data_IF_863802806523
#
_entry.id   IF_863802806523
#
_cell.length_a   1.000
_cell.length_b   1.000
_cell.length_c   1.000
_cell.angle_alpha   90.00
_cell.angle_beta   90.00
_cell.angle_gamma   90.00
#
_symmetry.space_group_name_H-M   'P 1'
#
loop_
_entity.id
_entity.type
_entity.pdbx_description
1 polymer ?
#
# COMPACT_ATOMS: atom_id res chain seq x y z
N UNK A 1 17.23 -0.18 -14.28
CA UNK A 1 17.15 1.64 -14.10
C UNK A 1 18.25 2.18 -13.82
N UNK A 2 18.60 3.34 -14.03
CA UNK A 2 19.72 4.02 -13.54
C UNK A 2 19.11 5.64 -13.16
N UNK A 3 19.87 5.87 -12.30
CA UNK A 3 19.98 7.40 -11.29
C UNK A 3 19.94 8.37 -12.89
N UNK A 4 19.42 9.68 -13.05
CA UNK A 4 19.84 10.66 -13.48
C UNK A 4 21.59 11.35 -13.63
N UNK A 5 21.97 12.17 -14.72
CA UNK A 5 23.30 12.76 -14.72
C UNK A 5 23.76 13.56 -13.35
N UNK A 6 22.42 14.13 -12.42
CA UNK A 6 22.51 14.86 -11.17
C UNK A 6 22.55 13.57 -9.65
N UNK A 7 22.58 12.66 -10.21
CA UNK A 7 22.69 11.82 -9.31
C UNK A 7 21.55 11.58 -8.12
N UNK A 8 20.12 12.05 -9.05
CA UNK A 8 18.93 11.91 -8.25
C UNK A 8 18.20 11.07 -8.49
N UNK A 9 17.23 10.12 -8.22
CA UNK A 9 15.80 9.25 -8.72
C UNK A 9 14.91 9.48 -7.72
N UNK A 10 13.71 9.77 -8.35
CA UNK A 10 12.42 9.58 -7.58
C UNK A 10 11.26 8.45 -7.90
N UNK A 11 11.01 8.33 -6.68
CA UNK A 11 9.71 7.34 -7.12
C UNK A 11 8.67 7.46 -6.42
N UNK A 12 7.59 7.17 -6.94
CA UNK A 12 6.14 7.62 -6.56
C UNK A 12 5.84 6.43 -6.51
N UNK A 13 4.80 6.19 -4.82
CA UNK A 13 3.93 5.29 -4.37
C UNK A 13 2.47 5.55 -4.62
N UNK A 14 2.12 3.93 -5.62
CA UNK A 14 0.46 4.54 -5.42
C UNK A 14 -0.13 3.48 -4.76
N UNK A 15 -0.79 3.50 -3.45
CA UNK A 15 -1.63 2.64 -2.87
C UNK A 15 -2.84 2.94 -2.89
N UNK A 16 -3.97 1.55 -2.88
CA UNK A 16 -5.07 1.45 -2.95
C UNK A 16 -6.05 2.54 -3.50
N UNK A 17 -5.72 2.19 -4.90
CA UNK A 17 -6.53 3.01 -5.92
C UNK A 17 -7.94 2.37 -6.23
N UNK A 18 -7.94 0.94 -5.66
CA UNK A 18 -9.43 -0.05 -5.65
C UNK A 18 -10.29 0.90 -6.05
N UNK A 19 -10.35 0.95 -7.67
CA UNK A 19 -11.20 1.90 -8.58
C UNK A 19 -12.41 0.45 -8.89
N UNK A 20 -13.66 0.70 -9.83
CA UNK A 20 -14.20 0.04 -10.06
C UNK A 20 -14.49 0.32 -11.92
N UNK A 21 -15.19 -0.42 -12.47
CA UNK A 21 -15.50 -0.04 -13.78
C UNK A 21 -16.06 1.59 -14.43
N UNK A 22 -16.47 2.04 -13.36
CA UNK A 22 -16.98 4.18 -12.93
C UNK A 22 -15.88 4.52 -12.39
N UNK A 23 -14.51 4.67 -13.58
CA UNK A 23 -13.54 4.99 -12.48
C UNK A 23 -13.82 6.38 -12.01
N UNK A 24 -13.49 7.12 -11.13
CA UNK A 24 -13.78 8.38 -10.83
C UNK A 24 -12.62 9.28 -11.07
N UNK A 25 -13.28 10.23 -11.29
CA UNK A 25 -12.94 11.32 -11.83
C UNK A 25 -11.89 12.09 -10.94
N UNK A 26 -11.95 11.76 -9.31
CA UNK A 26 -10.56 12.35 -9.18
C UNK A 26 -9.45 11.89 -8.57
N UNK A 27 -9.74 10.31 -8.54
CA UNK A 27 -7.88 9.40 -8.39
C UNK A 27 -7.74 9.74 -9.84
N UNK A 28 -8.00 9.83 -10.96
CA UNK A 28 -7.34 10.23 -12.09
C UNK A 28 -6.99 11.92 -11.88
N UNK A 29 -7.68 12.54 -11.81
CA UNK A 29 -6.95 14.18 -11.04
C UNK A 29 -5.58 14.15 -10.28
N UNK A 30 -5.78 13.43 -9.15
CA UNK A 30 -4.15 13.27 -7.95
C UNK A 30 -3.70 12.69 -8.76
N UNK A 31 -3.90 11.31 -9.10
CA UNK A 31 -2.17 11.16 -9.90
C UNK A 31 -2.10 11.65 -11.29
N UNK A 32 -2.77 12.17 -11.86
CA UNK A 32 -2.37 13.52 -13.48
C UNK A 32 -1.35 14.70 -12.73
N UNK A 33 -2.27 15.13 -11.50
CA UNK A 33 -1.62 16.48 -10.86
C UNK A 33 -0.16 15.91 -10.04
N UNK A 34 -0.25 14.91 -9.31
CA UNK A 34 1.05 14.50 -8.59
C UNK A 34 1.72 13.89 -9.85
N UNK A 35 1.83 13.26 -10.66
CA UNK A 35 2.72 13.02 -11.69
C UNK A 35 3.44 14.29 -12.17
N UNK A 36 2.74 15.22 -12.75
CA UNK A 36 2.90 16.37 -13.50
C UNK A 36 3.75 17.03 -12.21
N UNK A 37 3.48 17.37 -11.10
CA UNK A 37 4.13 17.96 -10.08
C UNK A 37 5.57 17.76 -9.66
N UNK A 38 5.69 16.26 -9.36
CA UNK A 38 6.57 15.51 -9.10
C UNK A 38 7.52 14.98 -9.69
N UNK A 39 7.31 14.49 -10.84
CA UNK A 39 8.11 14.23 -12.51
C UNK A 39 8.88 13.00 -11.60
N UNK A 40 8.57 11.52 -11.32
CA UNK A 40 9.16 10.61 -10.80
C UNK A 40 9.64 10.22 -12.11
N UNK A 41 11.16 9.56 -11.78
CA UNK A 41 11.30 8.41 -12.52
C UNK A 41 10.75 6.77 -12.46
N UNK A 42 10.42 6.29 -11.66
CA UNK A 42 9.21 5.11 -11.61
C UNK A 42 8.24 5.27 -10.94
N UNK A 43 6.75 4.64 -11.23
CA UNK A 43 5.59 4.43 -10.59
C UNK A 43 5.80 3.25 -9.95
N UNK A 44 5.52 3.14 -8.29
CA UNK A 44 5.38 1.53 -7.86
C UNK A 44 3.86 1.68 -7.21
N UNK A 45 3.33 0.34 -7.98
CA UNK A 45 1.81 0.35 -7.21
C UNK A 45 1.85 -0.83 -6.12
N UNK A 46 1.46 -0.47 -4.99
CA UNK A 46 1.44 -1.28 -4.23
C UNK A 46 0.27 -2.24 -3.59
N UNK A 47 -0.99 -2.82 -4.68
CA UNK A 47 -1.37 -3.44 -4.42
C UNK A 47 -2.92 -2.97 -4.29
N UNK A 48 -4.05 -3.40 -4.66
CA UNK A 48 -5.32 -2.88 -4.32
C UNK A 48 -5.61 -1.87 -5.39
N UNK A 49 -4.96 -2.14 -6.43
CA UNK A 49 -5.51 -1.23 -7.80
C UNK A 49 -6.84 -1.33 -8.12
N UNK A 50 -7.84 -2.18 -8.14
CA UNK A 50 -8.92 -2.32 -8.26
C UNK A 50 -9.68 -2.93 -7.18
N UNK A 51 -10.88 -2.69 -6.61
CA UNK A 51 -12.24 -3.32 -5.85
C UNK A 51 -12.65 -4.32 -6.18
N UNK A 52 -11.86 -5.45 -6.29
CA UNK A 52 -12.06 -6.84 -6.85
C UNK A 52 -13.57 -7.68 -6.03
N UNK A 53 -13.33 -7.53 -4.69
CA UNK A 53 -14.87 -7.74 -3.98
C UNK A 53 -16.17 -6.84 -4.61
N UNK A 54 -16.10 -5.78 -5.16
CA UNK A 54 -16.98 -4.80 -5.72
C UNK A 54 -18.03 -5.79 -6.81
N UNK A 55 -19.24 -5.84 -6.46
CA UNK A 55 -19.94 -6.26 -7.15
C UNK A 55 -20.73 -5.43 -8.53
N UNK A 56 -19.78 -4.35 -8.81
CA UNK A 56 -19.50 -3.63 -10.38
C UNK A 56 -18.89 -4.76 -11.81
N UNK A 57 -17.72 -5.09 -10.96
CA UNK A 57 -17.45 -5.72 -12.35
C UNK A 57 -18.54 -7.05 -12.99
N UNK A 58 -18.01 -7.57 -13.92
CA UNK A 58 -18.54 -8.82 -14.75
C UNK A 58 -20.26 -8.20 -15.33
N UNK A 59 -20.38 -6.82 -15.07
CA UNK A 59 -21.53 -6.96 -15.28
C UNK A 59 -22.37 -6.10 -16.63
N UNK A 60 -21.17 -5.52 -16.91
CA UNK A 60 -21.45 -5.03 -18.71
C UNK A 60 -20.92 -5.86 -20.14
N UNK A 61 -19.97 -6.46 -19.76
CA UNK A 61 -19.63 -7.19 -20.91
C UNK A 61 -19.47 -8.78 -20.79
N UNK A 62 -19.55 -9.41 -19.27
CA UNK A 62 -19.57 -10.81 -19.38
C UNK A 62 -18.17 -11.21 -18.88
N UNK A 63 -16.74 -10.24 -19.53
CA UNK A 63 -15.63 -10.49 -19.83
C UNK A 63 -14.82 -9.99 -18.38
N UNK A 64 -15.09 -10.25 -17.94
CA UNK A 64 -14.10 -9.36 -16.27
C UNK A 64 -12.19 -8.97 -16.40
N UNK A 65 -11.81 -9.70 -17.44
CA UNK A 65 -10.41 -9.45 -17.93
C UNK A 65 -10.49 -8.51 -18.24
N UNK A 66 -11.27 -7.93 -19.13
CA UNK A 66 -11.67 -6.87 -20.40
C UNK A 66 -12.33 -5.84 -19.66
N UNK A 67 -13.17 -6.27 -18.62
CA UNK A 67 -13.08 -4.90 -17.53
C UNK A 67 -12.22 -4.19 -16.74
N UNK A 68 -11.46 -5.19 -15.97
CA UNK A 68 -10.08 -4.97 -15.57
C UNK A 68 -9.18 -3.86 -15.98
N UNK A 69 -8.86 -4.89 -17.28
CA UNK A 69 -7.92 -4.36 -18.37
C UNK A 69 -8.36 -2.41 -19.02
N UNK A 70 -9.87 -2.69 -19.04
CA UNK A 70 -10.34 -0.93 -18.90
C UNK A 70 -10.03 -0.04 -17.88
N UNK A 71 -10.48 -0.38 -16.81
CA UNK A 71 -10.66 0.31 -15.29
C UNK A 71 -8.41 0.88 -15.51
N UNK A 72 -7.50 -0.82 -15.62
CA UNK A 72 -6.26 -0.38 -15.23
C UNK A 72 -5.66 0.47 -16.20
N UNK A 73 -6.12 0.33 -17.43
CA UNK A 73 -5.76 1.35 -18.17
C UNK A 73 -6.04 3.01 -18.29
N UNK A 74 -6.86 3.09 -17.79
CA UNK A 74 -8.03 4.52 -17.56
C UNK A 74 -6.58 5.24 -16.27
N UNK A 75 -7.19 4.25 -15.27
CA UNK A 75 -6.13 4.49 -13.92
C UNK A 75 -4.41 5.12 -14.31
N UNK A 76 -4.25 4.20 -15.14
CA UNK A 76 -2.40 4.38 -15.66
C UNK A 76 -2.68 5.01 -16.50
N UNK A 77 -3.57 5.34 -17.74
CA UNK A 77 -3.30 6.30 -18.60
C UNK A 77 -2.20 7.88 -17.90
N UNK A 78 -2.51 8.37 -17.20
CA UNK A 78 -1.63 9.69 -17.32
C UNK A 78 0.02 9.53 -17.04
N UNK A 79 0.54 8.10 -16.16
CA UNK A 79 1.45 7.08 -16.59
C UNK A 79 1.88 7.21 -17.54
N UNK A 80 1.58 6.32 -18.12
CA UNK A 80 1.87 5.71 -19.83
C UNK A 80 1.85 6.86 -20.97
N UNK A 81 1.05 7.49 -20.68
CA UNK A 81 1.46 8.96 -21.43
C UNK A 81 2.45 10.00 -21.71
N UNK A 82 3.16 9.61 -19.74
CA UNK A 82 4.50 10.44 -19.82
C UNK A 82 5.44 9.66 -20.20
N UNK A 83 5.52 8.10 -20.33
CA UNK A 83 6.64 7.45 -20.50
C UNK A 83 7.22 6.99 -19.42
N UNK A 84 6.37 7.17 -18.18
CA UNK A 84 6.92 7.02 -16.99
C UNK A 84 6.79 5.32 -16.89
N UNK A 85 7.99 4.55 -16.52
CA UNK A 85 8.19 3.19 -16.25
C UNK A 85 7.51 3.08 -14.56
N UNK A 86 6.08 1.69 -14.94
CA UNK A 86 5.89 1.46 -13.52
C UNK A 86 5.66 -0.08 -12.93
N UNK A 87 5.96 -0.31 -12.00
CA UNK A 87 5.86 -1.58 -10.99
C UNK A 87 5.12 -1.94 -10.27
N UNK A 88 4.57 -2.99 -10.38
CA UNK A 88 3.46 -3.55 -9.59
C UNK A 88 3.43 -4.94 -8.75
N UNK A 89 2.64 -4.14 -7.42
CA UNK A 89 2.84 -5.46 -6.61
C UNK A 89 0.77 -5.61 -6.56
N UNK A 90 0.25 -6.88 -5.76
CA UNK A 90 -0.75 -6.66 -5.42
C UNK A 90 -1.52 -6.79 -4.16
N UNK A 91 -2.69 -6.64 -3.80
CA UNK A 91 -2.86 -6.23 -2.41
C UNK A 91 -4.29 -7.32 -2.16
N UNK A 92 -4.66 -7.59 -1.28
CA UNK A 92 -5.89 -8.98 -1.15
C UNK A 92 -7.23 -8.54 -1.67
N UNK A 93 -7.57 -7.30 -2.17
CA UNK A 93 -8.52 -7.24 -2.85
C UNK A 93 -8.58 -7.21 -4.55
N UNK A 94 -7.12 -7.45 -5.29
CA UNK A 94 -6.76 -7.44 -6.44
C UNK A 94 -7.16 -8.63 -6.78
N UNK A 95 -7.57 -10.30 -6.41
CA UNK A 95 -7.74 -11.30 -6.44
C UNK A 95 -9.42 -11.84 -6.99
N UNK A 96 -10.00 -11.05 -6.12
CA UNK A 96 -11.03 -11.11 -5.29
C UNK A 96 -11.90 -10.68 -6.67
N UNK A 97 -11.75 -10.03 -7.80
CA UNK A 97 -12.39 -10.01 -8.71
C UNK A 97 -12.87 -11.69 -9.84
N UNK A 98 -11.69 -12.52 -9.27
CA UNK A 98 -11.87 -14.06 -10.23
C UNK A 98 -11.05 -13.83 -11.29
N UNK A 99 -9.86 -13.35 -10.76
CA UNK A 99 -8.91 -13.33 -11.45
C UNK A 99 -7.49 -13.18 -11.11
N UNK A 100 -6.30 -14.41 -11.45
CA UNK A 100 -5.38 -14.44 -10.05
C UNK A 100 -4.55 -13.26 -10.41
N UNK A 101 -3.55 -13.41 -9.28
CA UNK A 101 -2.17 -12.15 -9.67
C UNK A 101 -1.54 -12.33 -10.73
N UNK A 102 -0.80 -13.71 -11.01
CA UNK A 102 -0.55 -14.03 -11.77
C UNK A 102 -1.51 -13.87 -13.10
N UNK A 103 -2.31 -13.96 -13.32
CA UNK A 103 -3.29 -13.27 -14.84
C UNK A 103 -3.58 -11.85 -15.21
N UNK A 104 -3.36 -11.12 -13.74
CA UNK A 104 -3.64 -10.17 -13.84
C UNK A 104 -1.91 -9.55 -14.21
N UNK A 105 -1.15 -10.09 -13.73
CA UNK A 105 0.24 -9.76 -14.25
C UNK A 105 0.75 -9.67 -15.80
N UNK A 106 0.52 -11.27 -15.90
CA UNK A 106 0.67 -11.51 -17.32
C UNK A 106 -0.06 -11.35 -18.55
N UNK A 107 -1.43 -11.01 -17.84
CA UNK A 107 -2.18 -10.69 -19.27
C UNK A 107 -3.28 -9.67 -19.44
N UNK A 108 -2.34 -8.62 -18.31
CA UNK A 108 -3.55 -7.24 -18.14
C UNK A 108 -2.00 -5.80 -18.07
N UNK A 109 -1.38 -6.26 -17.09
CA UNK A 109 -0.10 -5.44 -17.05
C UNK A 109 1.03 -5.27 -17.53
N UNK A 110 1.12 -6.50 -18.09
CA UNK A 110 2.29 -6.56 -19.07
C UNK A 110 1.73 -6.02 -20.67
N UNK A 111 0.50 -6.02 -20.97
CA UNK A 111 0.20 -5.48 -21.93
C UNK A 111 -0.48 -3.71 -21.86
N UNK A 112 -0.76 -3.68 -20.93
CA UNK A 112 -0.58 -1.58 -20.04
C UNK A 112 0.94 -1.16 -20.67
N UNK A 113 1.18 -0.31 -21.55
CA UNK A 113 2.62 0.30 -21.44
C UNK A 113 3.37 0.33 -20.68
N UNK A 114 4.61 0.56 -20.85
CA UNK A 114 5.48 0.98 -19.80
C UNK A 114 5.54 -0.16 -18.20
N UNK A 115 4.73 -1.07 -18.15
CA UNK A 115 5.08 -1.89 -17.16
C UNK A 115 6.04 -2.83 -17.17
N UNK A 116 7.12 -2.71 -15.90
CA UNK A 116 8.12 -3.14 -15.89
C UNK A 116 8.49 -3.85 -14.28
N UNK A 117 9.09 -5.50 -14.70
CA UNK A 117 8.63 -5.90 -13.28
C UNK A 117 8.71 -7.37 -14.50
N UNK A 118 9.18 -8.54 -13.35
CA UNK A 118 9.00 -9.80 -13.26
C UNK A 118 8.05 -10.50 -12.27
N UNK A 119 8.21 -11.63 -12.67
CA UNK A 119 7.37 -12.64 -11.41
C UNK A 119 9.09 -13.70 -10.87
N UNK A 120 9.56 -13.42 -9.66
CA UNK A 120 10.19 -14.93 -9.07
C UNK A 120 10.21 -16.05 -9.67
N UNK A 121 11.03 -16.79 -9.87
CA UNK A 121 10.53 -18.45 -9.94
C UNK A 121 10.32 -19.04 -8.90
N UNK A 122 9.20 -20.58 -8.89
CA UNK A 122 9.47 -20.92 -7.96
C UNK A 122 8.50 -20.52 -6.53
N UNK A 123 7.79 -18.98 -7.22
CA UNK A 123 7.21 -18.34 -6.22
C UNK A 123 5.61 -17.91 -6.76
N UNK A 124 4.53 -18.26 -6.47
CA UNK A 124 3.04 -17.85 -6.69
C UNK A 124 2.94 -16.80 -6.33
N UNK A 125 2.08 -15.87 -7.27
CA UNK A 125 1.34 -14.78 -7.15
C UNK A 125 2.09 -13.96 -8.67
N UNK A 126 2.26 -12.47 -8.24
CA UNK A 126 2.40 -11.80 -9.96
C UNK A 126 3.42 -10.68 -9.05
N UNK A 127 4.37 -10.04 -9.84
CA UNK A 127 4.90 -9.00 -8.99
C UNK A 127 5.81 -8.65 -7.91
N UNK A 128 6.48 -10.06 -7.77
CA UNK A 128 7.27 -10.71 -6.86
C UNK A 128 8.68 -10.31 -7.65
N UNK A 129 9.28 -9.52 -7.85
CA UNK A 129 10.93 -9.44 -8.27
C UNK A 129 11.88 -8.03 -7.84
N UNK A 130 13.13 -7.32 -8.44
CA UNK A 130 14.09 -6.75 -7.93
C UNK A 130 14.18 -6.03 -9.04
N UNK A 131 14.40 -4.59 -8.60
CA UNK A 131 15.01 -3.58 -9.27
C UNK A 131 16.21 -2.86 -9.28
N UNK A 132 16.93 -3.15 -9.77
CA UNK A 132 18.71 -2.62 -9.41
C UNK A 132 18.67 -1.22 -10.36
N UNK A 133 19.05 -0.59 -9.47
CA UNK A 133 18.74 0.91 -10.11
C UNK A 133 20.77 1.33 -10.11
N UNK A 134 21.31 1.83 -11.35
CA UNK A 134 22.58 1.85 -11.81
C UNK A 134 23.19 3.27 -11.52
N UNK A 135 24.10 3.15 -11.32
CA UNK A 135 24.75 4.57 -11.29
C UNK A 135 24.67 5.88 -12.15
N UNK A 136 24.44 6.54 -12.32
CA UNK A 136 24.41 7.75 -13.21
C UNK A 136 25.60 7.11 -14.78
N UNK A 137 26.50 6.68 -14.46
CA UNK A 137 27.03 6.36 -15.55
C UNK A 137 27.21 5.02 -15.99
N UNK A 138 26.35 4.06 -15.68
CA UNK A 138 25.63 3.09 -15.43
C UNK A 138 26.33 1.54 -15.32
N UNK A 139 27.52 1.74 -14.41
CA UNK A 139 28.66 0.83 -14.74
C UNK A 139 27.94 -0.18 -13.05
N UNK A 140 27.75 0.29 -11.90
CA UNK A 140 27.54 -0.47 -10.88
C UNK A 140 26.14 -0.09 -10.38
N UNK A 141 25.72 -1.16 -9.47
CA UNK A 141 24.37 -1.06 -8.81
C UNK A 141 24.74 -0.13 -7.51
N UNK A 142 23.26 1.02 -7.73
CA UNK A 142 23.30 2.00 -6.00
C UNK A 142 22.76 1.74 -5.48
N UNK A 143 21.26 1.37 -5.54
CA UNK A 143 20.70 0.84 -4.93
C UNK A 143 19.41 -0.15 -5.38
N UNK A 144 18.87 -0.81 -4.95
CA UNK A 144 18.04 -1.72 -5.70
C UNK A 144 16.39 -1.75 -5.09
N UNK A 145 15.57 -2.01 -5.35
CA UNK A 145 14.26 -1.94 -5.35
C UNK A 145 13.50 -3.44 -5.11
N UNK A 146 12.91 -4.10 -4.04
CA UNK A 146 11.82 -5.32 -4.19
C UNK A 146 10.56 -4.73 -3.81
N UNK A 147 9.73 -5.45 -4.65
CA UNK A 147 8.05 -5.71 -4.65
C UNK A 147 8.01 -7.26 -4.34
N UNK A 148 7.16 -7.17 -3.16
CA UNK A 148 6.73 -8.77 -2.33
C UNK A 148 5.48 -8.86 -2.50
N UNK A 149 4.77 -9.81 -3.34
CA UNK A 149 3.32 -10.07 -3.26
C UNK A 149 2.86 -10.55 -2.03
N UNK A 150 2.56 -9.85 -1.00
CA UNK A 150 2.28 -9.74 0.44
C UNK A 150 1.03 -11.16 0.89
N UNK A 151 0.61 -11.61 -0.05
CA UNK A 151 -0.39 -12.30 0.22
C UNK A 151 -1.82 -11.65 0.15
N UNK A 152 -2.90 -12.77 0.41
CA UNK A 152 -4.26 -12.37 0.56
C UNK A 152 -4.86 -12.33 2.19
N UNK A 153 -6.69 -12.18 2.11
CA UNK A 153 -7.01 -12.41 3.23
C UNK A 153 -6.45 -14.05 3.63
N UNK A 154 -6.46 -14.38 4.98
CA UNK A 154 -6.67 -16.04 5.31
C UNK A 154 -8.16 -16.28 5.59
N UNK A 155 -8.03 -18.14 5.16
CA UNK A 155 -9.39 -18.47 4.98
C UNK A 155 -9.97 -18.62 6.43
N UNK A 156 -9.60 -18.15 7.43
CA UNK A 156 -9.77 -18.15 9.04
C UNK A 156 -10.44 -16.57 9.61
N UNK A 157 -10.67 -15.65 8.59
CA UNK A 157 -9.73 -14.31 8.96
C UNK A 157 -8.88 -13.78 8.99
N UNK A 158 -9.10 -12.15 8.91
CA UNK A 158 -7.39 -11.64 8.91
C UNK A 158 -6.44 -11.98 7.24
N UNK A 159 -5.66 -11.91 7.39
CA UNK A 159 -4.53 -11.85 6.56
C UNK A 159 -3.78 -13.28 6.58
N UNK A 160 -3.67 -13.41 5.25
CA UNK A 160 -2.51 -15.26 5.40
C UNK A 160 -1.36 -14.53 5.82
N UNK A 161 -0.29 -15.29 6.47
CA UNK A 161 0.96 -15.30 6.71
C UNK A 161 1.86 -15.22 5.89
N UNK A 162 3.55 -14.38 6.08
CA UNK A 162 3.99 -14.18 4.39
C UNK A 162 4.54 -15.27 4.22
N UNK A 163 4.58 -15.21 2.92
CA UNK A 163 4.90 -16.85 2.26
C UNK A 163 6.69 -16.73 2.73
N UNK A 164 7.15 -17.66 3.26
CA UNK A 164 8.66 -17.99 3.10
C UNK A 164 9.45 -18.49 2.40
N UNK A 165 9.13 -18.77 0.55
CA UNK A 165 9.54 -18.68 0.13
C UNK A 165 10.20 -17.52 -0.50
N UNK A 166 9.36 -16.16 -0.34
CA UNK A 166 9.67 -14.71 -0.71
C UNK A 166 10.91 -14.54 -0.04
N UNK A 167 11.04 -15.05 1.32
CA UNK A 167 11.88 -14.97 2.12
C UNK A 167 12.97 -15.74 1.82
N UNK A 168 13.04 -16.37 1.31
CA UNK A 168 14.19 -17.59 0.43
C UNK A 168 14.83 -17.20 -0.46
N UNK A 169 13.64 -16.42 -1.65
CA UNK A 169 14.22 -15.67 -2.63
C UNK A 169 14.85 -14.52 -2.49
N UNK A 170 14.46 -13.45 -1.19
CA UNK A 170 14.62 -12.17 -1.16
C UNK A 170 16.07 -12.46 -0.46
N UNK A 171 16.19 -13.30 0.27
CA UNK A 171 18.16 -13.37 0.95
C UNK A 171 19.02 -14.30 -0.21
N UNK A 172 18.35 -15.12 -1.24
CA UNK A 172 19.04 -15.59 -2.54
C UNK A 172 19.50 -14.50 -2.97
N UNK A 173 18.85 -13.43 -3.53
CA UNK A 173 18.67 -12.17 -4.44
C UNK A 173 19.68 -11.29 -3.70
N UNK A 174 19.68 -10.97 -2.48
CA UNK A 174 20.11 -9.94 -1.73
C UNK A 174 22.03 -10.51 -1.57
N UNK A 175 21.61 -11.73 -1.67
CA UNK A 175 23.42 -12.33 -1.28
C UNK A 175 24.18 -12.53 -2.92
N UNK A 176 23.33 -12.08 -3.90
CA UNK A 176 23.90 -12.42 -5.52
C UNK A 176 24.36 -11.00 -5.66
N UNK A 177 23.42 -10.03 -5.32
CA UNK A 177 23.55 -8.46 -5.43
C UNK A 177 25.12 -8.12 -4.63
N UNK A 178 24.85 -8.72 -3.90
CA UNK A 178 26.36 -8.51 -2.65
C UNK A 178 27.57 -8.78 -3.60
N UNK A 179 27.20 -10.21 -4.24
CA UNK A 179 28.71 -11.22 -4.45
C UNK A 179 28.82 -10.46 -5.78
N UNK A 180 28.14 -9.46 -7.01
CA UNK A 180 28.30 -8.95 -8.04
C UNK A 180 28.82 -7.49 -7.80
N UNK A 181 27.87 -6.74 -6.34
CA UNK A 181 28.76 -5.84 -5.86
C UNK A 181 29.85 -5.34 -5.08
N UNK A 182 30.60 -6.75 -4.55
CA UNK A 182 31.22 -6.28 -3.62
C UNK A 182 30.81 -6.29 -1.86
N UNK A 183 29.44 -5.62 -1.65
CA UNK A 183 28.73 -4.92 -0.69
C UNK A 183 27.65 -5.18 -0.78
N UNK A 184 26.82 -5.33 0.08
CA UNK A 184 25.30 -5.17 0.24
C UNK A 184 24.93 -4.32 -0.32
N UNK A 185 24.15 -4.16 -1.44
CA UNK A 185 23.31 -2.74 -1.90
C UNK A 185 21.79 -2.46 -1.42
N UNK A 186 22.18 -1.22 -0.92
CA UNK A 186 20.95 -0.30 -0.01
C UNK A 186 19.07 -0.41 -1.16
N UNK A 187 18.48 -0.52 -0.16
CA UNK A 187 17.20 -1.41 -0.72
C UNK A 187 16.15 -0.46 -0.28
N UNK A 188 15.09 -0.53 -0.92
CA UNK A 188 13.69 -0.25 -0.65
C UNK A 188 12.94 -1.71 -0.56
N UNK A 189 11.85 -1.83 0.11
CA UNK A 189 11.09 -3.07 -0.08
C UNK A 189 9.74 -2.08 -0.36
N UNK A 190 8.78 -2.87 -1.36
CA UNK A 190 7.12 -2.21 -1.41
C UNK A 190 6.50 -3.21 -1.47
N UNK A 191 5.51 -3.48 -0.38
CA UNK A 191 4.63 -4.56 -0.65
C UNK A 191 3.04 -3.96 -0.04
N UNK A 192 2.15 -4.74 0.00
CA UNK A 192 0.64 -4.10 0.49
C UNK A 192 0.39 -4.57 2.13
N UNK A 193 0.68 -5.94 2.51
CA UNK A 193 -0.06 -5.76 3.64
C UNK A 193 0.96 -5.73 4.68
N UNK A 194 1.16 -4.77 5.81
CA UNK A 194 2.30 -4.44 6.98
C UNK A 194 2.51 -5.15 7.20
N UNK A 195 3.95 -5.86 8.45
CA UNK A 195 4.11 -6.60 9.32
C UNK A 195 3.78 -5.91 10.52
N UNK A 196 3.45 -7.38 11.62
CA UNK A 196 3.89 -6.68 12.30
C UNK A 196 3.93 -6.12 13.31
N UNK A 197 5.47 -5.79 12.90
CA UNK A 197 6.41 -4.93 13.44
C UNK A 197 6.42 -3.30 13.23
N UNK A 198 5.29 -3.46 12.90
CA UNK A 198 4.73 -1.53 12.64
C UNK A 198 3.67 -1.00 13.69
N UNK A 199 3.68 -2.34 14.74
CA UNK A 199 3.28 -1.82 15.76
C UNK A 199 4.02 -1.88 16.98
N UNK A 200 5.70 -1.93 16.74
CA UNK A 200 6.71 -1.72 17.14
C UNK A 200 7.19 0.04 17.30
N UNK A 201 6.40 0.55 16.06
CA UNK A 201 6.83 2.34 16.20
C UNK A 201 5.65 3.48 16.81
N UNK A 202 4.89 2.40 17.22
CA UNK A 202 3.31 2.96 17.70
C UNK A 202 3.82 2.91 19.30
N UNK A 203 2.84 3.69 19.48
CA UNK A 203 2.59 3.96 21.49
C UNK A 203 1.90 3.62 21.83
N UNK A 204 1.55 2.45 22.96
CA UNK A 204 0.03 2.00 23.39
C UNK A 204 0.10 3.31 24.39
N UNK A 205 -1.15 3.19 24.88
CA UNK A 205 -1.88 3.84 25.11
C UNK A 205 -2.78 3.40 26.28
N UNK A 206 -3.70 4.35 26.86
CA UNK A 206 -4.88 3.99 28.08
C UNK A 206 -5.79 4.00 26.67
N UNK A 207 -7.19 3.66 26.83
CA UNK A 207 -8.23 3.54 25.92
C UNK A 207 -8.84 5.08 25.82
N UNK A 208 -8.87 6.12 26.96
CA UNK A 208 -9.03 7.52 27.06
C UNK A 208 -8.02 8.53 26.61
N UNK A 209 -6.79 7.81 26.34
CA UNK A 209 -6.53 8.65 25.44
C UNK A 209 -6.59 9.30 24.32
N UNK A 210 -6.70 10.90 24.00
CA UNK A 210 -7.13 11.58 22.65
C UNK A 210 -6.39 11.05 21.52
N UNK A 211 -7.51 10.96 20.73
CA UNK A 211 -6.78 10.28 19.98
C UNK A 211 -6.08 8.97 19.05
N UNK A 212 -6.43 7.96 20.64
CA UNK A 212 -6.30 6.64 20.71
C UNK A 212 -6.82 5.85 19.39
N UNK A 213 -6.33 5.15 19.07
CA UNK A 213 -6.86 4.00 17.59
C UNK A 213 -6.96 2.75 18.69
N UNK A 214 -8.35 1.81 18.56
CA UNK A 214 -8.18 0.23 19.07
C UNK A 214 -8.23 0.03 18.05
N UNK A 215 -6.55 -1.55 18.64
CA UNK A 215 -6.46 -2.06 17.73
C UNK A 215 -7.07 -3.42 17.84
N UNK A 216 -7.24 -4.61 16.64
CA UNK A 216 -7.86 -5.77 16.76
C UNK A 216 -7.34 -7.14 16.46
N UNK A 217 -8.14 -8.49 16.49
CA UNK A 217 -7.13 -9.59 16.39
C UNK A 217 -6.34 -10.01 17.28
N UNK A 218 -5.11 -9.91 17.19
CA UNK A 218 -3.61 -9.79 17.94
C UNK A 218 -3.68 -9.35 18.99
N UNK A 219 -3.94 -7.63 18.59
CA UNK A 219 -3.61 -6.64 19.88
C UNK A 219 -5.50 -6.31 20.23
N UNK A 220 -5.98 -7.17 20.10
CA UNK A 220 -7.13 -6.83 20.38
C UNK A 220 -7.73 -6.31 22.48
N UNK A 221 -7.74 -4.89 22.23
CA UNK A 221 -8.14 -4.53 23.53
C UNK A 221 -6.59 -3.41 23.88
N UNK A 222 -6.02 -3.40 23.02
CA UNK A 222 -4.86 -2.10 23.22
C UNK A 222 -5.23 -1.46 22.22
N UNK A 223 -4.36 0.14 22.74
CA UNK A 223 -4.93 1.57 22.08
C UNK A 223 -3.68 2.14 21.86
N UNK A 224 -3.82 3.29 20.54
CA UNK A 224 -2.51 3.11 19.97
C UNK A 224 -2.31 4.60 19.98
N UNK A 225 -1.05 5.31 19.31
CA UNK A 225 -1.10 6.24 18.68
C UNK A 225 0.35 6.68 17.93
N UNK A 226 0.98 7.35 17.22
CA UNK A 226 1.41 7.29 16.75
C UNK A 226 3.24 7.53 17.57
N UNK A 227 3.95 6.47 17.89
CA UNK A 227 5.32 6.46 18.82
C UNK A 227 6.57 7.68 18.62
N UNK A 228 7.27 7.61 19.63
CA UNK A 228 8.22 8.92 19.41
C UNK A 228 9.31 8.52 18.30
N UNK A 229 9.16 7.28 17.72
CA UNK A 229 10.09 7.11 16.84
C UNK A 229 9.25 7.20 15.40
N UNK A 230 8.59 7.86 15.31
CA UNK A 230 7.62 8.28 14.27
C UNK A 230 7.96 9.03 13.77
N UNK A 231 8.44 9.71 12.44
CA UNK A 231 8.38 11.23 11.61
C UNK A 231 7.32 12.22 12.16
N UNK A 232 7.31 13.52 12.39
CA UNK A 232 6.45 14.44 12.46
C UNK A 232 5.43 14.47 11.33
N UNK A 233 4.14 15.10 11.02
CA UNK A 233 3.53 15.23 10.28
C UNK A 233 3.14 13.96 9.92
N UNK A 234 3.23 13.15 10.90
CA UNK A 234 2.45 11.50 10.12
C UNK A 234 0.72 11.60 10.98
N UNK A 235 0.50 10.53 10.60
CA UNK A 235 -1.22 10.08 10.76
C UNK A 235 -1.50 8.75 10.98
N UNK A 236 -1.89 8.59 12.02
CA UNK A 236 -2.68 7.09 12.61
C UNK A 236 -3.85 7.48 12.80
N UNK A 237 -4.83 6.87 11.50
CA UNK A 237 -6.37 7.06 11.26
C UNK A 237 -6.78 5.78 11.83
N UNK A 238 -6.00 4.17 11.96
CA UNK A 238 -6.74 2.84 11.69
C UNK A 238 -5.56 2.15 12.24
N UNK A 239 -5.88 0.92 12.89
CA UNK A 239 -4.76 0.79 13.30
C UNK A 239 -3.86 -0.48 12.36
N UNK A 240 -2.80 -1.15 12.17
CA UNK A 240 -2.31 -1.16 11.02
C UNK A 240 -2.84 -3.15 11.22
N UNK A 241 -3.34 -3.57 9.78
CA UNK A 241 -4.15 -4.25 9.49
C UNK A 241 -3.04 -6.17 9.07
N UNK A 242 -1.93 -6.06 10.62
CA UNK A 242 -1.44 -7.30 10.19
C UNK A 242 -1.53 -8.91 10.15
N UNK A 243 -0.99 -9.37 9.47
CA UNK A 243 -1.01 -11.32 9.62
C UNK A 243 -0.96 -11.74 11.24
N UNK A 244 -2.07 -12.50 11.21
CA UNK A 244 -1.71 -13.26 13.21
C UNK A 244 -0.49 -13.64 13.25
N UNK A 245 0.06 -14.00 12.00
CA UNK A 245 1.45 -15.33 12.76
C UNK A 245 2.39 -14.75 11.86
N UNK A 246 3.42 -14.78 12.74
CA UNK A 246 4.82 -14.08 12.27
C UNK A 246 5.83 -14.70 11.79
N UNK A 247 6.03 -15.01 10.30
CA UNK A 247 7.03 -15.68 9.76
C UNK A 247 8.42 -15.70 9.56
N UNK A 248 8.97 -14.19 10.39
CA UNK A 248 10.19 -13.72 10.00
C UNK A 248 10.47 -12.82 8.96
N UNK A 249 9.51 -12.57 8.02
CA UNK A 249 9.84 -10.97 7.12
C UNK A 249 10.86 -10.25 7.59
N UNK A 250 10.27 -9.38 8.76
CA UNK A 250 10.96 -8.43 9.37
C UNK A 250 12.40 -8.42 9.77
N UNK A 251 12.77 -9.70 10.64
CA UNK A 251 14.14 -10.27 10.69
C UNK A 251 15.19 -10.56 9.36
N UNK A 252 14.27 -11.56 8.38
CA UNK A 252 15.09 -11.53 7.37
C UNK A 252 15.43 -10.11 6.73
N UNK A 253 14.72 -9.20 6.81
CA UNK A 253 15.14 -7.97 6.11
C UNK A 253 15.97 -7.08 6.69
N UNK A 254 15.75 -6.92 8.18
CA UNK A 254 16.68 -6.53 8.88
C UNK A 254 17.88 -7.58 8.97
N UNK A 255 17.74 -8.25 8.64
CA UNK A 255 19.39 -9.13 9.09
C UNK A 255 21.06 -8.36 8.54
N UNK A 256 20.80 -8.02 7.54
CA UNK A 256 22.04 -7.39 7.19
C UNK A 256 22.06 -6.43 7.13
N UNK A 257 21.62 -5.26 7.32
CA UNK A 257 21.18 -3.73 7.07
C UNK A 257 21.14 -3.11 6.04
N UNK A 258 20.66 -3.38 4.97
CA UNK A 258 21.05 -3.32 3.39
C UNK A 258 19.36 -2.86 3.50
N UNK A 259 18.28 -3.20 3.38
CA UNK A 259 17.18 -2.92 3.38
C UNK A 259 17.06 -1.77 4.56
N UNK A 260 16.85 -0.12 3.48
CA UNK A 260 16.72 1.01 4.49
C UNK A 260 15.17 1.50 5.01
N UNK A 261 14.29 0.85 4.11
CA UNK A 261 13.13 0.85 4.66
C UNK A 261 11.89 0.23 3.73
N UNK A 262 10.60 -0.16 4.56
CA UNK A 262 9.53 -1.31 4.13
C UNK A 262 8.13 -0.25 3.51
N UNK A 263 7.60 0.09 2.71
CA UNK A 263 6.58 0.92 2.32
C UNK A 263 5.26 0.01 1.96
N UNK A 264 4.22 0.68 2.44
CA UNK A 264 2.65 -0.56 2.83
C UNK A 264 1.84 0.27 2.20
N UNK A 265 0.64 -0.08 1.56
CA UNK A 265 -0.58 0.65 1.94
C UNK A 265 -1.66 -0.28 2.67
N UNK A 266 -2.83 -0.68 1.97
CA UNK A 266 -3.74 -1.71 2.72
C UNK A 266 -4.50 -0.86 3.68
N UNK A 267 -4.05 -0.04 4.66
CA UNK A 267 -4.64 0.67 6.09
C UNK A 267 -4.81 2.34 4.98
N UNK A 268 -5.80 2.72 4.26
CA UNK A 268 -6.17 3.63 3.44
C UNK A 268 -5.76 4.87 4.19
N UNK A 269 -6.72 5.15 5.58
CA UNK A 269 -5.99 6.38 6.10
C UNK A 269 -5.00 6.55 6.83
N UNK A 270 -3.98 5.56 6.77
CA UNK A 270 -2.40 6.07 8.02
C UNK A 270 -1.52 6.43 7.00
N UNK A 271 -1.24 7.33 7.47
CA UNK A 271 0.35 7.74 6.27
C UNK A 271 1.16 8.57 7.51
N UNK A 272 2.21 7.66 7.89
CA UNK A 272 3.30 7.65 8.64
C UNK A 272 4.54 6.95 8.47
N UNK A 273 6.05 7.30 8.76
CA UNK A 273 7.15 6.72 9.14
C UNK A 273 7.49 6.38 10.00
N UNK A 274 7.80 5.14 10.52
CA UNK A 274 8.62 5.09 12.32
C UNK A 274 9.85 4.09 11.88
N UNK A 275 11.31 4.35 12.43
CA UNK A 275 12.26 3.68 12.43
C UNK A 275 11.66 2.40 13.64
N UNK A 276 12.22 1.14 13.31
CA UNK A 276 12.58 0.25 14.17
C UNK A 276 13.44 -0.53 13.60
N UNK A 277 14.44 -0.70 15.01
CA UNK A 277 15.96 -1.24 14.54
C UNK A 277 16.91 -0.22 13.42
N UNK A 278 16.57 -1.12 12.45
CA UNK A 278 17.74 -0.32 11.19
C UNK A 278 17.02 -0.56 10.20
N UNK A 279 15.47 -0.43 10.19
CA UNK A 279 14.52 -0.29 9.14
C UNK A 279 13.52 0.63 9.32
N UNK A 280 13.04 1.47 8.28
CA UNK A 280 12.02 2.58 8.15
C UNK A 280 11.32 1.87 7.95
N UNK A 281 9.69 2.06 8.40
CA UNK A 281 8.80 1.46 8.32
C UNK A 281 7.41 2.50 7.83
N UNK A 282 7.23 1.95 6.83
CA UNK A 282 6.34 3.31 6.34
C UNK A 282 4.84 3.24 5.48
N UNK A 283 3.62 3.71 5.68
CA UNK A 283 2.41 3.61 5.80
C UNK A 283 2.18 5.12 4.50
N UNK A 284 1.31 4.26 3.38
CA UNK A 284 1.06 5.27 2.41
C UNK A 284 -0.79 5.37 2.25
N UNK A 285 -1.13 6.63 2.34
CA UNK A 285 -2.50 6.77 2.22
C UNK A 285 -3.05 6.10 0.49
N UNK A 286 -4.24 5.51 0.78
CA UNK A 286 -5.03 5.62 -0.23
C UNK A 286 -5.34 6.66 -1.19
N UNK A 287 -4.67 6.18 -2.97
CA UNK A 287 -4.57 7.22 -4.05
C UNK A 287 -6.20 7.11 -4.62
N UNK A 288 -7.08 6.37 -4.37
CA UNK A 288 -8.72 5.82 -4.82
C UNK A 288 -9.38 6.60 -4.21
N UNK A 289 -10.91 6.98 -4.91
CA UNK A 289 -11.82 7.57 -4.62
C UNK A 289 -12.95 7.16 -4.76
N UNK A 290 -13.04 5.48 -5.14
CA UNK A 290 -14.12 4.45 -4.90
C UNK A 290 -14.25 3.57 -3.69
N UNK A 291 -13.25 3.89 -3.00
CA UNK A 291 -13.05 2.83 -1.31
C UNK A 291 -13.35 4.30 -0.05
N UNK A 292 -13.52 3.60 0.84
CA UNK A 292 -13.08 4.47 2.01
C UNK A 292 -11.46 5.02 2.42
N UNK A 293 -10.92 6.11 2.82
CA UNK A 293 -10.29 6.73 3.17
C UNK A 293 -10.14 8.15 3.80
N UNK A 294 -9.26 8.53 3.81
CA UNK A 294 -8.85 10.33 4.35
C UNK A 294 -9.54 11.60 3.82
N UNK A 295 -10.64 11.16 2.70
CA UNK A 295 -11.24 12.80 2.25
C UNK A 295 -10.16 13.17 1.27
N UNK A 296 -10.13 14.83 1.13
CA UNK A 296 -8.94 15.14 0.52
C UNK A 296 -7.69 14.98 0.47
N UNK A 297 -7.42 14.46 2.08
CA UNK A 297 -6.22 13.90 2.60
C UNK A 297 -5.46 12.43 1.84
N UNK A 298 -6.02 11.94 1.39
CA UNK A 298 -5.65 10.93 -0.10
C UNK A 298 -4.62 11.61 -0.96
N UNK A 299 -3.43 10.82 -1.12
CA UNK A 299 -2.36 11.28 -1.39
C UNK A 299 -1.53 10.10 -2.48
N UNK A 300 -0.63 10.64 -2.48
CA UNK A 300 1.13 9.32 -3.08
C UNK A 300 1.87 9.80 -2.34
N UNK A 301 2.63 8.79 -2.39
CA UNK A 301 4.03 9.17 -1.33
C UNK A 301 5.13 9.32 -2.35
N UNK A 302 5.89 10.08 -2.21
CA UNK A 302 7.07 10.38 -2.60
C UNK A 302 8.49 10.04 -2.26
N UNK A 303 8.93 9.34 -3.01
CA UNK A 303 10.73 9.10 -2.19
C UNK A 303 11.71 9.36 -3.46
N UNK A 304 12.72 10.13 -2.54
CA UNK A 304 14.45 10.86 -3.75
C UNK A 304 14.94 9.89 -2.85
N UNK A 305 15.74 9.30 -3.66
CA UNK A 305 17.07 8.63 -3.43
C UNK A 305 18.49 10.00 -4.32
N UNK A 306 19.20 9.59 -3.73
CA UNK A 306 20.61 10.47 -3.81
C UNK A 306 21.81 9.58 -4.17
N UNK A 307 22.42 9.29 -5.49
CA UNK A 307 23.69 8.20 -5.77
C UNK A 307 24.77 8.65 -4.36
N UNK A 308 24.95 9.75 -4.16
CA UNK A 308 26.14 9.86 -3.27
C UNK A 308 25.66 10.03 -1.64
N UNK A 309 24.63 9.42 -1.66
CA UNK A 309 23.90 9.13 -0.16
C UNK A 309 23.15 8.01 -0.63
N UNK A 310 23.58 6.95 -0.91
CA UNK A 310 23.16 5.72 -1.40
C UNK A 310 21.90 5.35 -0.21
N UNK A 311 22.72 5.17 1.22
CA UNK A 311 21.72 4.52 2.22
C UNK A 311 20.84 5.67 2.62
N UNK A 312 20.54 6.53 2.31
CA UNK A 312 19.77 7.84 2.80
C UNK A 312 18.96 8.03 1.57
N UNK A 313 17.82 8.42 2.23
CA UNK A 313 16.39 8.97 1.35
C UNK A 313 15.86 9.76 2.14
N UNK A 314 15.22 10.63 1.10
CA UNK A 314 14.29 11.54 1.64
C UNK A 314 12.34 11.07 1.31
N UNK A 315 11.29 11.33 1.96
CA UNK A 315 10.13 10.87 1.59
C UNK A 315 9.38 11.69 2.27
N UNK A 316 8.50 11.81 1.10
CA UNK A 316 6.96 13.14 2.03
C UNK A 316 5.69 12.51 1.07
N UNK A 317 4.44 13.24 1.56
CA UNK A 317 3.28 12.75 0.44
C UNK A 317 2.94 13.92 -0.05
N UNK A 318 1.76 14.01 -1.38
CA UNK A 318 1.49 14.66 -1.58
C UNK A 318 -0.24 14.60 -1.64
N UNK A 319 -1.05 15.29 -0.96
CA UNK A 319 -2.27 14.99 -0.77
C UNK A 319 -2.95 16.07 -2.14
N UNK A 320 -4.64 15.10 -1.97
CA UNK A 320 -5.23 15.54 -2.98
C UNK A 320 -6.03 17.64 -3.16
N UNK A 321 -5.70 17.02 -1.74
CA UNK A 321 -5.81 18.58 -1.46
C UNK A 321 -5.17 19.78 -1.61
N UNK A 322 -3.65 19.27 -1.64
CA UNK A 322 -2.52 20.23 -1.95
C UNK A 322 -2.66 20.10 -3.36
N UNK A 323 -2.85 19.50 -4.12
CA UNK A 323 -2.22 19.09 -5.74
C UNK A 323 -3.75 19.09 -6.74
N UNK A 324 -5.11 19.34 -5.99
CA UNK A 324 -6.52 19.59 -6.77
C UNK A 324 -7.65 20.83 -5.82
N UNK A 325 -7.16 20.75 -4.51
CA UNK A 325 -7.69 20.96 -4.11
C UNK A 325 -9.35 20.75 -3.03
N UNK A 326 -10.08 21.42 -2.30
CA UNK A 326 -10.90 20.89 -1.37
C UNK A 326 -12.00 20.51 -1.78
N UNK A 327 -12.30 20.49 -3.30
CA UNK A 327 -13.76 20.20 -3.62
C UNK A 327 -13.66 18.68 -4.78
N UNK A 328 -14.59 17.53 -3.96
CA UNK A 328 -14.76 16.21 -4.29
C UNK A 328 -15.86 16.35 -5.34
N UNK A 329 -15.98 16.23 -6.47
CA UNK A 329 -17.14 15.37 -7.55
C UNK A 329 -17.97 15.08 -6.71
N UNK A 330 -17.95 14.10 -5.71
CA UNK A 330 -19.09 12.93 -4.99
C UNK A 330 -18.56 13.30 -3.66
N UNK A 331 -18.92 14.58 -3.10
CA UNK A 331 -18.61 14.91 -1.24
C UNK A 331 -19.51 13.98 -0.35
N UNK A 332 -20.71 13.81 -0.68
CA UNK A 332 -21.54 12.97 0.30
C UNK A 332 -20.87 11.45 0.71
N UNK A 333 -20.92 11.29 -0.69
CA UNK A 333 -20.33 9.46 -0.77
C UNK A 333 -19.07 9.42 0.08
N UNK A 334 -18.18 10.04 -0.42
CA UNK A 334 -16.59 10.41 0.47
C UNK A 334 -16.65 10.47 1.70
N UNK A 335 -18.14 11.11 1.85
CA UNK A 335 -17.82 11.50 3.80
C UNK A 335 -18.28 10.56 4.39
N UNK A 336 -19.77 9.62 3.76
CA UNK A 336 -20.31 8.55 4.14
C UNK A 336 -19.20 7.67 4.76
N UNK A 337 -18.04 7.17 3.18
CA UNK A 337 -16.89 5.98 3.21
C UNK A 337 -16.26 6.59 4.43
N UNK A 338 -15.94 7.77 4.95
CA UNK A 338 -14.69 8.03 5.78
C UNK A 338 -15.36 7.80 6.89
N UNK A 339 -16.85 7.26 7.05
CA UNK A 339 -16.86 6.89 8.44
C UNK A 339 -17.28 5.25 8.60
N UNK A 340 -16.73 4.89 7.08
CA UNK A 340 -17.29 3.42 7.18
C UNK A 340 -16.13 2.31 8.05
N UNK A 341 -16.23 1.81 8.60
CA UNK A 341 -15.57 0.84 9.38
C UNK A 341 -14.62 0.01 8.78
N UNK A 342 -12.87 0.25 8.73
CA UNK A 342 -11.75 -0.37 8.22
C UNK A 342 -11.98 -1.70 7.76
N UNK A 343 -12.46 -2.30 8.79
CA UNK A 343 -12.76 -4.06 8.98
C UNK A 343 -13.64 -4.37 8.94
N UNK A 344 -14.16 -5.82 9.07
CA UNK A 344 -15.45 -6.82 9.75
C UNK A 344 -15.42 -6.32 11.09
N UNK A 345 -13.88 -6.64 11.73
CA UNK A 345 -13.97 -6.91 12.68
C UNK A 345 -13.85 -4.74 13.68
N UNK A 346 -13.98 -4.05 13.08
CA UNK A 346 -13.98 -3.09 13.11
C UNK A 346 -15.73 -2.73 13.17
N UNK A 347 -16.18 -3.58 12.22
CA UNK A 347 -17.95 -3.41 12.36
C UNK A 347 -18.30 -4.00 13.64
N UNK A 348 -18.08 -4.83 13.91
CA UNK A 348 -18.73 -5.31 14.59
C UNK A 348 -19.02 -4.93 16.19
N UNK A 349 -18.25 -3.97 16.68
CA UNK A 349 -18.75 -3.28 18.04
C UNK A 349 -19.68 -2.29 17.26
N UNK A 350 -19.68 -1.57 16.14
CA UNK A 350 -20.60 -0.90 15.74
C UNK A 350 -21.95 -0.99 15.61
N UNK A 351 -22.17 -2.57 15.07
CA UNK A 351 -23.31 -3.32 14.57
C UNK A 351 -23.54 -3.62 16.07
N UNK A 352 -23.10 -4.25 17.51
CA UNK A 352 -23.81 -4.08 18.20
C UNK A 352 -24.35 -3.40 19.02
N UNK A 353 -23.39 -2.44 19.05
CA UNK A 353 -24.16 -1.41 19.79
C UNK A 353 -25.16 -0.60 19.18
N UNK A 354 -25.47 -0.47 17.86
CA UNK A 354 -27.03 0.13 17.36
C UNK A 354 -28.18 -1.14 17.78
N UNK A 355 -27.32 -2.67 17.69
CA UNK A 355 -29.16 -3.33 18.15
C UNK A 355 -29.12 -3.12 19.59
N UNK A 356 -28.38 -2.79 20.53
CA UNK A 356 -28.24 -2.54 21.78
C UNK A 356 -29.13 -1.67 21.98
N UNK A 357 -29.10 -0.36 21.45
CA UNK A 357 -29.79 0.95 21.43
C UNK A 357 -30.91 0.67 20.70
N UNK A 358 -31.72 -0.03 19.82
CA UNK A 358 -32.54 -0.70 19.69
C UNK A 358 -33.45 -1.33 20.74
N UNK A 359 -32.71 -2.38 21.25
CA UNK A 359 -33.38 -3.10 22.33
C UNK A 359 -33.87 -2.32 23.24
N UNK A 360 -32.54 -1.45 23.76
CA UNK A 360 -33.07 -0.45 25.18
C UNK A 360 -34.33 0.46 24.63
N UNK A 361 -34.77 0.70 23.38
CA UNK A 361 -35.18 1.72 23.09
C UNK A 361 -36.96 0.95 22.47
N UNK A 362 -36.50 -0.09 22.22
CA UNK A 362 -37.73 -1.31 22.17
C UNK A 362 -38.33 -1.82 23.95
N UNK A 363 -37.37 -2.05 24.75
CA UNK A 363 -37.44 -2.50 26.11
C UNK A 363 -38.07 -0.83 27.15
N UNK A 364 -37.86 0.18 26.64
CA UNK A 364 -38.24 1.73 27.31
C UNK A 364 -40.01 1.68 26.86
N UNK A 365 -40.26 1.52 25.72
CA UNK A 365 -41.60 1.39 24.93
C UNK A 365 -42.66 0.37 25.87
N UNK A 366 -41.77 -0.81 26.00
CA UNK A 366 -42.88 -2.23 26.44
C UNK A 366 -42.76 -1.76 28.37
N UNK A 367 -42.13 -0.75 29.29
CA UNK A 367 -42.61 -0.43 30.27
C UNK A 367 -43.61 0.28 30.25
N UNK A 368 -43.30 1.25 29.04
CA UNK A 368 -44.14 3.06 29.17
C UNK A 368 -45.55 2.40 28.73
N UNK A 369 -45.54 1.22 28.34
CA UNK A 369 -47.19 0.66 28.16
C UNK A 369 -47.91 -0.34 29.24
#
# INVERSE_FOLDING_TARGET
MKYNINGKFKIMQLADIQEIPNVSVDTVKLIDRALEEEKPDLVVLTGDQIKGYGMSYGKKSGNKKQEVFDVLSKILEPVTKREIPYAVTFGNHDRQVGISNKEQFCDIYKKIGNCIGEQAEGIDGGGTFNIPIYSSDGTRVVNNIYLFDSGTDAKGGGYEPFDTKIIEWYKSTRDRLKEENGDYVPSLVFQHIPMDEYYNVLKRVPKYTKHAIRAYRKHKGEYYVLGDACLDGGNLLEPPSVPNENTGEFDAISECGDVKAVFVGHDHKNSFVGRYKNVDLGFTQSCGFNCYGNRTERGVRVIELDENRPSRYRTYTRTYRELVGKKLSRPVFDYISYLAPETVDAAIPLIVRTLGVIAAAAFLIAIFR
#
